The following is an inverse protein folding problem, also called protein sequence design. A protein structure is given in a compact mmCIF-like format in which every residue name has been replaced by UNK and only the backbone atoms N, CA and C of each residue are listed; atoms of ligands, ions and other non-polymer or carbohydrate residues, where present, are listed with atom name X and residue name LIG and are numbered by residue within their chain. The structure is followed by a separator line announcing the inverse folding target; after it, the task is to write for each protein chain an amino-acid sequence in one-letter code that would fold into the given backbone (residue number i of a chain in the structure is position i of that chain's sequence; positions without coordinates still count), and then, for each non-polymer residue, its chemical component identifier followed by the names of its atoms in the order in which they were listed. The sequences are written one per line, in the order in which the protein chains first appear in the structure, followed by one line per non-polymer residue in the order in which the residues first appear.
data_IF_442735795429
#
_entry.id   IF_442735795429
#
_cell.length_a   1.000
_cell.length_b   1.000
_cell.length_c   1.000
_cell.angle_alpha   90.00
_cell.angle_beta   90.00
_cell.angle_gamma   90.00
#
_symmetry.space_group_name_H-M   'P 1'
#
loop_
_entity.id
_entity.type
_entity.pdbx_description
1 polymer ?
#
# COMPACT_ATOMS: atom_id res chain seq x y z
N UNK A 1 -7.31 -35.73 29.54
CA UNK A 1 -6.93 -34.15 30.47
C UNK A 1 -6.42 -33.16 29.15
N UNK A 2 -6.97 -32.87 28.31
CA UNK A 2 -6.60 -31.83 27.73
C UNK A 2 -5.08 -30.85 28.13
N UNK A 3 -4.19 -31.32 28.39
CA UNK A 3 -3.34 -29.99 28.74
C UNK A 3 -3.40 -28.91 27.70
N UNK A 4 -3.67 -27.91 28.24
CA UNK A 4 -4.59 -25.96 27.72
C UNK A 4 -2.96 -25.89 28.06
N UNK A 5 -2.71 -25.93 26.92
CA UNK A 5 -0.90 -25.13 26.22
C UNK A 5 -1.63 -23.60 27.08
N UNK A 6 -0.48 -23.36 27.55
CA UNK A 6 -0.51 -21.84 28.07
C UNK A 6 -0.32 -20.86 26.95
N UNK A 7 -1.33 -20.17 26.76
CA UNK A 7 -1.69 -18.86 25.65
C UNK A 7 -0.31 -18.42 25.15
N UNK A 8 0.67 -18.35 25.71
CA UNK A 8 1.88 -17.42 25.37
C UNK A 8 2.49 -18.98 24.28
N UNK A 9 2.17 -19.30 24.73
CA UNK A 9 3.19 -21.34 23.42
C UNK A 9 2.27 -20.93 22.41
N UNK A 10 1.31 -20.27 22.31
CA UNK A 10 0.25 -20.59 21.16
C UNK A 10 0.69 -19.01 20.36
N UNK A 11 1.00 -17.92 21.08
CA UNK A 11 1.49 -16.34 20.13
C UNK A 11 2.80 -17.26 19.64
N UNK A 12 3.44 -17.57 20.67
CA UNK A 12 4.72 -17.33 20.09
C UNK A 12 5.18 -19.22 18.58
N UNK A 13 4.15 -20.05 18.74
CA UNK A 13 4.04 -20.75 17.54
C UNK A 13 3.63 -19.89 16.28
N UNK A 14 2.57 -18.98 16.25
CA UNK A 14 2.08 -17.86 15.67
C UNK A 14 2.86 -17.28 15.27
N UNK A 15 3.90 -16.34 15.85
CA UNK A 15 5.05 -15.60 15.41
C UNK A 15 5.95 -16.23 15.00
N UNK A 16 6.62 -17.64 15.48
CA UNK A 16 7.23 -18.30 14.31
C UNK A 16 6.97 -18.85 13.11
N UNK A 17 5.59 -19.31 12.98
CA UNK A 17 4.90 -19.73 11.43
C UNK A 17 5.01 -18.22 10.66
N UNK A 18 4.61 -17.44 11.32
CA UNK A 18 4.77 -15.73 10.64
C UNK A 18 6.32 -15.25 9.95
N UNK A 19 7.18 -15.67 10.77
CA UNK A 19 8.46 -15.37 10.72
C UNK A 19 9.12 -16.40 9.86
N UNK A 20 9.00 -17.18 9.78
CA UNK A 20 9.65 -18.75 8.66
C UNK A 20 9.07 -18.35 7.28
N UNK A 21 7.55 -17.95 7.36
CA UNK A 21 6.59 -18.15 6.31
C UNK A 21 7.24 -15.94 5.45
N UNK A 22 7.58 -15.76 6.05
CA UNK A 22 7.43 -14.04 6.08
C UNK A 22 6.47 -13.48 5.56
N UNK A 23 5.39 -14.05 5.85
CA UNK A 23 3.76 -13.73 5.24
C UNK A 23 3.22 -14.25 5.95
N UNK A 24 1.45 -13.83 5.93
CA UNK A 24 0.27 -14.65 6.67
C UNK A 24 -0.02 -15.59 5.34
N UNK A 25 -0.30 -16.78 6.32
CA UNK A 25 -0.75 -18.18 6.04
C UNK A 25 -1.91 -18.01 5.28
N UNK A 26 -2.92 -18.35 4.02
CA UNK A 26 -3.89 -18.25 3.45
C UNK A 26 -4.59 -18.73 4.37
N UNK A 27 -4.84 -19.86 4.53
CA UNK A 27 -5.77 -20.51 5.84
C UNK A 27 -6.39 -19.48 7.10
N UNK A 28 -5.38 -18.46 7.00
CA UNK A 28 -5.11 -17.65 8.36
C UNK A 28 -6.13 -16.47 8.05
N UNK A 29 -6.29 -16.60 6.53
CA UNK A 29 -6.69 -15.08 5.97
C UNK A 29 -8.07 -14.18 6.62
N UNK A 30 -9.21 -15.34 6.59
CA UNK A 30 -10.70 -15.07 7.28
C UNK A 30 -10.31 -14.78 8.22
N UNK A 31 -9.97 -15.64 9.12
CA UNK A 31 -9.72 -15.71 10.56
C UNK A 31 -9.51 -13.93 11.38
N UNK A 32 -8.40 -13.73 10.42
CA UNK A 32 -7.23 -11.94 10.68
C UNK A 32 -8.34 -11.47 9.80
N UNK A 33 -9.17 -11.41 9.29
CA UNK A 33 -9.76 -10.23 8.86
C UNK A 33 -10.89 -10.09 9.57
N UNK A 34 -11.15 -11.15 10.47
CA UNK A 34 -12.79 -10.86 11.33
C UNK A 34 -11.86 -9.69 12.46
N UNK A 35 -10.58 -10.58 13.00
CA UNK A 35 -10.07 -10.41 14.35
C UNK A 35 -9.37 -8.88 14.24
N UNK A 36 -9.13 -8.28 12.98
CA UNK A 36 -8.73 -7.46 12.68
C UNK A 36 -9.98 -6.13 12.46
N UNK A 37 -11.15 -6.67 12.14
CA UNK A 37 -12.33 -6.27 12.13
C UNK A 37 -13.42 -5.74 13.68
N UNK A 38 -12.60 -6.88 14.19
CA UNK A 38 -12.74 -6.54 16.23
C UNK A 38 -11.99 -5.72 16.43
N UNK A 39 -10.76 -5.47 16.55
CA UNK A 39 -9.94 -4.87 17.06
C UNK A 39 -9.81 -3.32 16.43
N UNK A 40 -10.32 -3.02 15.23
CA UNK A 40 -9.88 -1.54 14.73
C UNK A 40 -11.04 -1.36 14.17
N UNK A 41 -12.74 -1.91 13.49
CA UNK A 41 -13.62 -1.22 13.22
C UNK A 41 -14.02 0.00 13.98
N UNK A 42 -14.57 0.90 13.42
CA UNK A 42 -15.78 1.82 14.33
C UNK A 42 -16.16 1.87 15.35
N UNK A 43 -16.30 2.36 16.43
CA UNK A 43 -17.52 2.01 17.37
C UNK A 43 -18.92 2.23 16.78
N UNK A 44 -19.28 0.96 15.86
CA UNK A 44 -21.23 1.81 15.81
C UNK A 44 -21.70 2.11 17.10
N UNK A 45 -22.33 3.54 16.71
CA UNK A 45 -22.92 3.99 17.65
C UNK A 45 -24.28 2.77 17.49
N UNK A 46 -24.57 2.34 18.84
CA UNK A 46 -25.23 1.44 18.88
C UNK A 46 -26.83 1.54 18.69
N UNK A 47 -27.24 1.52 17.41
CA UNK A 47 -28.28 1.70 17.44
C UNK A 47 -29.09 1.29 18.46
N UNK A 48 -29.91 2.32 19.25
CA UNK A 48 -30.97 1.89 20.13
C UNK A 48 -31.75 1.09 19.50
N UNK A 49 -32.04 -0.20 19.44
CA UNK A 49 -32.81 -1.04 19.10
C UNK A 49 -34.02 -0.80 20.50
N UNK A 50 -35.01 -0.32 19.71
CA UNK A 50 -36.74 -0.38 20.56
C UNK A 50 -36.71 -1.59 21.21
N UNK A 51 -35.66 -2.60 21.78
CA UNK A 51 -36.44 -4.11 21.83
C UNK A 51 -35.53 -4.65 22.38
N UNK A 52 -35.68 -5.37 23.73
CA UNK A 52 -34.54 -6.16 24.56
C UNK A 52 -33.94 -6.96 23.75
N UNK A 53 -32.36 -6.83 23.66
CA UNK A 53 -31.44 -7.71 22.33
C UNK A 53 -31.55 -9.42 23.39
N UNK A 54 -31.44 -9.98 21.90
CA UNK A 54 -31.98 -11.57 22.37
C UNK A 54 -30.04 -11.80 23.40
N UNK A 55 -29.64 -12.30 24.25
CA UNK A 55 -29.08 -12.65 25.11
C UNK A 55 -27.66 -12.97 24.13
N UNK A 56 -27.68 -14.12 23.27
CA UNK A 56 -26.66 -14.51 22.34
C UNK A 56 -26.20 -13.37 22.19
N UNK A 57 -26.82 -12.88 21.57
CA UNK A 57 -26.64 -11.21 21.03
C UNK A 57 -25.19 -10.13 22.23
N UNK A 58 -26.28 -10.20 23.09
CA UNK A 58 -25.24 -9.63 24.06
C UNK A 58 -24.11 -10.24 24.69
N UNK A 59 -24.10 -11.28 25.04
CA UNK A 59 -22.85 -12.40 25.09
C UNK A 59 -21.90 -12.06 24.03
N UNK A 60 -22.32 -11.78 23.09
CA UNK A 60 -21.45 -11.83 21.65
C UNK A 60 -20.48 -10.33 21.65
N UNK A 61 -21.70 -9.76 21.77
CA UNK A 61 -21.30 -8.34 21.96
C UNK A 61 -20.38 -7.83 22.75
N UNK A 62 -20.83 -8.57 24.52
CA UNK A 62 -19.68 -8.39 25.59
C UNK A 62 -18.29 -8.73 24.95
N UNK A 63 -18.47 -10.15 24.33
CA UNK A 63 -17.30 -11.00 24.05
C UNK A 63 -16.60 -10.29 22.77
N UNK A 64 -16.69 -9.33 22.07
CA UNK A 64 -15.81 -8.43 21.02
C UNK A 64 -15.76 -7.44 21.66
N UNK A 65 -15.94 -6.18 22.96
CA UNK A 65 -15.96 -5.50 23.33
C UNK A 65 -14.43 -5.53 24.43
N UNK A 66 -14.54 -6.64 25.05
CA UNK A 66 -13.79 -7.50 25.93
C UNK A 66 -12.31 -7.50 24.94
N UNK A 67 -12.49 -8.41 24.02
CA UNK A 67 -11.54 -9.09 22.91
C UNK A 67 -10.61 -7.42 21.93
N UNK A 68 -11.70 -6.70 21.87
CA UNK A 68 -10.82 -5.10 21.41
C UNK A 68 -10.46 -4.52 22.52
N UNK A 69 -10.81 -4.41 23.53
CA UNK A 69 -9.83 -3.97 24.83
C UNK A 69 -8.20 -4.15 24.33
N UNK A 70 -8.64 -5.82 24.88
CA UNK A 70 -7.08 -6.53 24.85
C UNK A 70 -6.06 -6.21 23.92
N UNK A 71 -6.65 -6.64 22.53
CA UNK A 71 -6.49 -6.47 21.42
C UNK A 71 -5.80 -5.14 20.89
N UNK A 72 -5.81 -4.03 21.55
CA UNK A 72 -5.83 -2.90 21.12
C UNK A 72 -4.55 -2.54 22.34
N UNK A 73 -4.87 -3.01 23.40
CA UNK A 73 -3.68 -3.19 24.64
C UNK A 73 -2.70 -3.88 24.17
N UNK A 74 -2.49 -4.63 23.64
CA UNK A 74 -1.50 -5.30 23.08
C UNK A 74 -1.07 -4.77 21.94
N UNK A 75 -1.73 -3.98 21.19
CA UNK A 75 -0.79 -3.53 20.19
C UNK A 75 -0.22 -2.07 20.48
N UNK A 76 -0.84 -1.68 21.81
CA UNK A 76 0.21 -0.11 22.47
C UNK A 76 1.24 -0.46 22.97
N UNK A 77 1.29 -1.84 23.46
CA UNK A 77 2.67 -2.48 24.34
C UNK A 77 3.37 -3.11 23.44
N UNK A 78 3.07 -3.86 22.72
CA UNK A 78 4.35 -4.68 21.37
C UNK A 78 3.28 -4.81 20.66
N UNK A 79 3.11 -3.33 19.18
CA UNK A 79 2.96 -3.78 17.67
C UNK A 79 3.32 -5.06 17.18
N UNK A 80 4.49 -5.80 17.49
CA UNK A 80 5.48 -6.80 16.64
C UNK A 80 4.66 -7.60 17.17
N UNK A 81 4.25 -7.87 18.37
CA UNK A 81 3.32 -9.48 18.85
C UNK A 81 2.00 -9.22 18.56
N UNK A 82 1.42 -8.11 18.26
CA UNK A 82 0.07 -7.74 17.80
C UNK A 82 -0.31 -8.85 16.26
N UNK A 83 0.36 -8.95 15.93
CA UNK A 83 -0.58 -10.21 14.49
C UNK A 83 -0.38 -11.65 15.09
N UNK A 84 0.72 -12.20 15.80
CA UNK A 84 0.60 -13.27 16.59
C UNK A 84 -0.62 -13.77 17.30
N UNK A 85 -0.44 -12.39 17.94
CA UNK A 85 -1.23 -12.50 19.54
C UNK A 85 -3.09 -12.67 18.32
N UNK A 86 -3.35 -11.44 17.52
CA UNK A 86 -4.48 -11.92 17.06
C UNK A 86 -4.93 -13.36 16.40
N UNK A 87 -3.79 -13.91 16.09
CA UNK A 87 -3.59 -15.31 15.28
C UNK A 87 -4.30 -15.98 15.92
N UNK A 88 -3.75 -16.04 17.50
CA UNK A 88 -3.59 -17.10 18.26
C UNK A 88 -4.79 -17.05 19.80
N UNK A 89 -5.31 -15.93 19.83
CA UNK A 89 -5.86 -15.40 20.83
C UNK A 89 -6.92 -14.92 20.32
N UNK A 90 -8.10 -16.22 20.35
CA UNK A 90 -9.20 -16.12 20.08
C UNK A 90 -10.33 -14.87 21.32
N UNK A 91 -12.05 -14.11 20.74
CA UNK A 91 -12.53 -13.19 21.39
C UNK A 91 -12.97 -14.26 22.51
N UNK A 92 -13.15 -15.03 22.34
CA UNK A 92 -13.83 -16.04 23.66
C UNK A 92 -12.33 -15.76 24.66
N UNK A 93 -11.21 -16.16 24.20
CA UNK A 93 -10.35 -16.50 25.53
C UNK A 93 -9.39 -15.50 25.85
N UNK A 94 -10.10 -14.19 25.42
CA UNK A 94 -9.67 -13.21 25.47
C UNK A 94 -10.21 -12.46 27.52
N UNK A 95 -11.49 -13.19 27.52
CA UNK A 95 -12.64 -12.89 28.20
C UNK A 95 -11.39 -13.59 29.60
N UNK A 96 -10.81 -14.42 29.72
CA UNK A 96 -10.21 -15.12 30.65
C UNK A 96 -8.63 -14.58 31.02
N UNK A 97 -7.79 -13.59 30.00
CA UNK A 97 -6.55 -13.14 29.08
C UNK A 97 -6.36 -12.27 30.32
N UNK A 98 -5.21 -12.30 31.03
CA UNK A 98 -4.43 -11.93 31.61
C UNK A 98 -2.80 -11.11 31.12
N UNK A 99 -3.19 -9.79 30.90
CA UNK A 99 -2.16 -8.95 30.01
C UNK A 99 -1.05 -8.86 30.91
N UNK A 100 -1.36 -8.82 32.24
CA UNK A 100 -0.20 -8.27 32.89
C UNK A 100 0.62 -9.43 32.99
N UNK A 101 0.08 -10.88 33.72
CA UNK A 101 0.92 -11.55 33.47
C UNK A 101 1.56 -12.22 32.15
N UNK A 102 0.87 -12.22 30.82
CA UNK A 102 1.90 -12.14 29.20
C UNK A 102 3.16 -11.28 29.43
N UNK A 103 2.99 -10.22 30.04
CA UNK A 103 3.99 -9.28 29.75
C UNK A 103 5.25 -9.22 31.08
N UNK A 104 4.54 -9.51 31.45
CA UNK A 104 6.03 -9.81 32.50
C UNK A 104 6.89 -10.82 31.85
N UNK A 105 6.19 -11.85 31.30
CA UNK A 105 6.28 -13.11 30.64
C UNK A 105 7.12 -13.28 28.94
N UNK A 106 6.50 -11.90 28.89
CA UNK A 106 6.66 -11.39 27.23
C UNK A 106 8.45 -11.10 27.43
N UNK A 107 8.97 -11.59 26.61
CA UNK A 107 10.54 -11.67 25.75
C UNK A 107 10.09 -10.93 24.76
N UNK A 108 10.15 -9.73 24.52
CA UNK A 108 10.07 -8.67 23.26
C UNK A 108 10.97 -9.47 21.97
N UNK A 109 11.13 -10.42 21.16
CA UNK A 109 11.36 -11.09 20.38
C UNK A 109 11.86 -10.44 19.21
N UNK A 110 12.01 -8.96 19.32
CA UNK A 110 12.57 -8.40 18.49
C UNK A 110 10.98 -8.23 17.24
N UNK A 111 11.74 -7.39 15.87
CA UNK A 111 10.90 -7.58 14.49
C UNK A 111 10.67 -8.42 14.32
N UNK A 112 9.42 -8.90 13.55
CA UNK A 112 9.48 -10.35 12.74
C UNK A 112 9.26 -9.35 11.33
N UNK A 113 9.94 -9.72 10.52
CA UNK A 113 10.32 -9.50 8.84
C UNK A 113 9.10 -10.01 8.46
N UNK A 114 8.13 -9.27 8.02
CA UNK A 114 7.12 -9.34 6.89
C UNK A 114 7.43 -8.60 5.91
N UNK A 115 7.41 -9.42 4.31
CA UNK A 115 7.02 -9.08 3.24
C UNK A 115 6.64 -8.29 2.17
N UNK A 116 6.55 -7.54 1.80
CA UNK A 116 5.88 -6.68 1.03
C UNK A 116 4.35 -6.59 0.92
N UNK A 117 4.43 -8.47 0.41
CA UNK A 117 3.00 -9.54 0.22
C UNK A 117 2.06 -8.89 1.28
N UNK A 118 2.73 -9.16 2.32
CA UNK A 118 1.78 -9.22 3.58
C UNK A 118 1.47 -7.55 3.96
N UNK A 119 1.84 -6.06 3.35
CA UNK A 119 1.33 -5.29 3.84
C UNK A 119 0.35 -5.20 2.44
N UNK A 120 0.26 -5.93 1.27
CA UNK A 120 -0.89 -5.49 0.57
C UNK A 120 -2.12 -6.27 0.91
N UNK A 121 -1.68 -7.32 1.30
CA UNK A 121 -2.54 -8.68 2.52
C UNK A 121 -3.23 -7.86 3.35
N UNK A 122 -2.55 -7.23 4.00
CA UNK A 122 -3.66 -6.31 5.05
C UNK A 122 -4.01 -5.45 5.16
N UNK A 123 -3.74 -4.26 3.92
CA UNK A 123 -4.40 -3.47 3.20
C UNK A 123 -5.54 -3.86 2.74
N UNK A 124 -5.56 -5.07 1.75
CA UNK A 124 -6.96 -5.59 1.13
C UNK A 124 -8.26 -6.08 1.95
N UNK A 125 -7.60 -6.71 3.33
CA UNK A 125 -8.39 -6.92 4.33
C UNK A 125 -9.11 -6.09 5.02
N UNK A 126 -8.37 -4.89 5.18
CA UNK A 126 -8.87 -3.50 5.90
C UNK A 126 -9.68 -3.28 4.87
N UNK A 127 -9.65 -2.73 3.46
CA UNK A 127 -10.27 -2.41 3.01
C UNK A 127 -11.75 -3.17 2.85
N UNK A 128 -11.56 -4.50 2.63
CA UNK A 128 -12.63 -5.70 2.45
C UNK A 128 -13.45 -5.30 4.33
N UNK A 129 -12.99 -5.03 5.01
CA UNK A 129 -13.79 -4.71 6.28
C UNK A 129 -13.60 -3.29 7.18
N UNK A 130 -13.75 -2.37 6.11
CA UNK A 130 -13.70 -0.89 5.99
C UNK A 130 -13.15 -0.40 7.39
N UNK A 131 -11.97 -0.58 7.23
CA UNK A 131 -11.40 -0.55 8.54
C UNK A 131 -9.57 0.23 8.35
N UNK A 132 -9.50 0.18 6.83
CA UNK A 132 -8.45 0.82 6.34
C UNK A 132 -8.25 2.49 6.84
N UNK A 133 -9.59 2.80 7.05
CA UNK A 133 -9.39 4.53 7.80
C UNK A 133 -9.16 4.51 8.97
N UNK A 134 -9.40 3.86 10.19
CA UNK A 134 -8.63 3.26 11.15
C UNK A 134 -7.70 3.95 11.46
N UNK A 135 -7.43 4.71 12.58
CA UNK A 135 -6.58 5.26 13.28
C UNK A 135 -5.56 4.69 13.73
N UNK A 136 -5.46 3.48 14.91
CA UNK A 136 -4.90 1.92 15.43
C UNK A 136 -4.58 1.33 14.43
N UNK A 137 -5.03 1.09 12.88
CA UNK A 137 -4.70 0.03 11.97
C UNK A 137 -3.66 0.94 11.03
N UNK A 138 -3.93 1.85 11.13
CA UNK A 138 -2.71 2.53 10.29
C UNK A 138 -1.33 2.66 11.48
N UNK A 139 -1.74 3.49 12.72
CA UNK A 139 -0.79 3.04 13.49
C UNK A 139 0.14 2.05 13.39
N UNK A 140 -0.87 0.55 13.44
CA UNK A 140 -0.39 -0.83 13.55
C UNK A 140 0.80 -1.07 12.07
N UNK A 141 0.02 -0.67 11.10
CA UNK A 141 0.77 -0.62 9.52
C UNK A 141 2.27 0.17 9.72
N UNK A 142 2.36 1.41 10.05
CA UNK A 142 3.46 2.17 10.57
C UNK A 142 4.60 1.59 11.48
N UNK A 143 4.08 0.87 12.38
CA UNK A 143 4.92 0.39 13.27
C UNK A 143 5.64 -1.23 12.72
N UNK A 144 4.40 -1.85 11.43
CA UNK A 144 4.87 -3.55 11.44
C UNK A 144 5.61 -3.31 10.08
N UNK A 145 5.29 -2.18 9.26
CA UNK A 145 6.04 -2.19 7.84
C UNK A 145 7.07 -1.16 7.88
N UNK A 146 7.35 -0.24 8.93
CA UNK A 146 8.51 1.03 9.05
C UNK A 146 8.00 1.73 7.67
N UNK A 147 6.68 1.91 7.81
CA UNK A 147 5.88 3.17 7.17
C UNK A 147 6.92 4.40 7.31
N UNK A 148 7.79 4.99 6.74
CA UNK A 148 8.64 6.01 7.06
C UNK A 148 7.99 6.82 7.60
N UNK A 149 7.79 7.26 9.04
CA UNK A 149 7.13 8.77 9.67
C UNK A 149 7.56 9.64 8.07
N UNK A 150 6.33 10.10 8.05
CA UNK A 150 5.49 10.93 6.96
C UNK A 150 7.01 11.76 6.85
N UNK A 151 8.07 12.02 5.75
CA UNK A 151 8.96 12.56 5.87
C UNK A 151 8.85 13.81 5.73
N UNK A 152 7.75 14.25 5.42
CA UNK A 152 7.10 15.90 5.51
C UNK A 152 5.15 16.09 6.44
N UNK A 153 5.20 17.07 6.90
CA UNK A 153 3.77 17.23 7.02
C UNK A 153 2.43 16.85 6.08
N UNK A 154 3.19 17.41 4.93
CA UNK A 154 2.59 17.33 3.23
C UNK A 154 1.77 15.96 3.41
N UNK A 155 2.19 14.87 3.79
CA UNK A 155 2.05 13.70 3.72
C UNK A 155 0.63 13.16 5.03
N UNK A 156 0.80 14.38 5.83
CA UNK A 156 -0.35 14.48 6.96
C UNK A 156 -1.51 14.21 6.50
N UNK A 157 -2.61 14.38 7.28
CA UNK A 157 -4.03 13.91 6.96
C UNK A 157 -4.57 15.63 6.64
N UNK A 158 -3.94 16.82 6.92
CA UNK A 158 -4.45 18.33 6.89
C UNK A 158 -3.87 18.85 5.68
N UNK A 159 -3.61 18.45 4.59
CA UNK A 159 -3.12 19.24 3.06
C UNK A 159 -4.26 19.69 2.25
N UNK A 160 -3.93 21.02 1.60
CA UNK A 160 -4.62 20.92 0.48
C UNK A 160 -4.45 20.34 -0.85
N UNK A 161 -4.82 19.32 -1.65
CA UNK A 161 -4.40 18.73 -2.88
C UNK A 161 -4.72 19.99 -3.98
N UNK A 162 -3.71 20.28 -4.77
CA UNK A 162 -4.09 20.54 -6.03
C UNK A 162 -3.45 20.04 -7.13
N UNK A 163 -4.87 19.52 -7.92
CA UNK A 163 -4.80 18.74 -8.94
C UNK A 163 -5.37 19.98 -10.02
N UNK A 164 -4.66 19.28 -11.31
CA UNK A 164 -4.20 20.80 -12.61
C UNK A 164 -2.98 21.71 -12.19
N UNK A 165 -2.21 21.19 -13.33
CA UNK A 165 -0.87 22.05 -13.59
C UNK A 165 -0.89 22.55 -14.58
N UNK A 166 -0.25 23.42 -15.41
CA UNK A 166 -0.05 23.46 -16.93
C UNK A 166 0.89 23.19 -17.48
N UNK A 167 0.89 22.38 -18.49
CA UNK A 167 2.01 21.88 -19.27
C UNK A 167 3.59 22.63 -19.24
N UNK A 168 3.61 24.06 -20.13
CA UNK A 168 4.50 24.61 -20.48
C UNK A 168 5.46 25.35 -18.56
N UNK A 169 4.65 25.20 -17.31
CA UNK A 169 5.23 25.34 -15.75
C UNK A 169 5.81 23.96 -16.01
N UNK A 170 5.37 22.65 -15.91
CA UNK A 170 6.07 21.78 -16.11
C UNK A 170 7.18 21.49 -16.56
N UNK A 171 7.02 21.61 -17.65
CA UNK A 171 8.41 21.57 -18.73
C UNK A 171 9.50 23.00 -18.13
N UNK A 172 9.07 23.89 -18.05
CA UNK A 172 9.84 24.67 -17.24
C UNK A 172 10.66 24.73 -15.72
N UNK A 173 9.79 23.84 -15.13
CA UNK A 173 10.44 23.48 -13.90
C UNK A 173 10.97 22.46 -13.66
N UNK A 174 10.38 21.18 -13.90
CA UNK A 174 10.95 19.92 -14.02
C UNK A 174 12.13 19.58 -15.74
N UNK A 175 12.28 20.08 -16.75
CA UNK A 175 12.90 20.36 -18.14
C UNK A 175 12.39 18.89 -18.96
N UNK A 176 12.70 18.76 -20.27
CA UNK A 176 12.00 18.45 -21.61
C UNK A 176 11.65 16.79 -20.76
N UNK A 177 13.15 15.91 -20.24
CA UNK A 177 12.93 14.46 -19.71
C UNK A 177 11.72 14.52 -19.00
N UNK A 178 11.44 14.82 -18.09
CA UNK A 178 10.31 14.59 -16.84
C UNK A 178 8.60 15.01 -17.60
N UNK A 179 9.02 16.73 -18.46
CA UNK A 179 8.04 16.65 -19.14
C UNK A 179 7.47 15.71 -20.32
N UNK A 180 8.29 14.98 -21.38
CA UNK A 180 7.83 14.23 -21.95
C UNK A 180 7.75 12.86 -21.21
N UNK A 181 7.64 12.46 -20.12
CA UNK A 181 7.54 11.32 -19.78
C UNK A 181 5.95 11.50 -19.10
N UNK A 182 5.59 12.85 -18.73
CA UNK A 182 4.00 13.27 -17.93
C UNK A 182 3.51 13.08 -19.32
N UNK A 183 3.78 13.67 -21.17
CA UNK A 183 3.07 13.61 -22.12
C UNK A 183 2.56 12.18 -21.88
N UNK A 184 3.42 11.44 -21.98
CA UNK A 184 3.28 9.73 -22.08
C UNK A 184 2.75 9.15 -20.66
N UNK A 185 1.86 10.16 -20.08
CA UNK A 185 1.46 9.12 -18.59
C UNK A 185 0.12 8.52 -19.03
N UNK A 186 -0.55 7.65 -18.50
CA UNK A 186 -2.04 7.03 -18.72
C UNK A 186 -3.21 8.24 -18.38
N UNK A 187 -2.78 9.14 -17.53
CA UNK A 187 -3.70 10.24 -17.41
C UNK A 187 -3.93 11.15 -18.93
N UNK A 188 -2.30 11.43 -19.27
CA UNK A 188 -2.54 11.82 -20.40
C UNK A 188 -2.91 11.68 -21.66
N UNK A 189 -2.60 10.11 -22.19
CA UNK A 189 -2.82 9.36 -23.30
C UNK A 189 -4.29 8.99 -23.12
N UNK A 190 -5.20 8.84 -21.97
CA UNK A 190 -6.49 9.03 -22.10
C UNK A 190 -7.03 10.56 -21.97
N UNK A 191 -6.66 11.52 -21.83
CA UNK A 191 -7.21 12.89 -22.81
C UNK A 191 -6.94 13.07 -23.49
N UNK A 192 -6.14 13.05 -24.42
CA UNK A 192 -5.39 12.85 -26.14
C UNK A 192 -6.95 11.95 -26.14
N UNK A 193 -6.70 10.44 -26.35
CA UNK A 193 -7.53 9.88 -26.71
C UNK A 193 -8.82 10.35 -26.85
N UNK A 194 -9.55 11.20 -25.59
CA UNK A 194 -10.83 11.59 -25.65
C UNK A 194 -10.95 12.49 -26.71
N UNK A 195 -10.13 13.19 -27.01
CA UNK A 195 -9.77 14.42 -27.98
C UNK A 195 -9.84 16.09 -26.80
N UNK A 196 -9.25 15.95 -25.56
CA UNK A 196 -9.36 17.08 -24.55
C UNK A 196 -7.74 17.37 -24.73
N UNK A 197 -7.46 18.52 -25.60
CA UNK A 197 -6.39 18.91 -25.75
C UNK A 197 -6.20 20.24 -24.99
N UNK A 198 -5.78 19.65 -23.30
CA UNK A 198 -6.13 21.17 -22.25
C UNK A 198 -4.47 21.50 -21.99
N UNK A 199 -4.17 22.52 -22.21
CA UNK A 199 -2.17 23.13 -21.50
C UNK A 199 -2.87 22.87 -20.12
N UNK A 200 -3.95 21.77 -19.55
CA UNK A 200 -3.55 21.54 -17.88
C UNK A 200 -3.54 20.24 -18.07
N UNK A 201 -2.67 19.57 -17.23
CA UNK A 201 -2.87 18.14 -17.07
C UNK A 201 -3.08 17.91 -15.26
N UNK A 202 -3.81 16.91 -15.05
CA UNK A 202 -4.03 15.86 -13.58
C UNK A 202 -2.80 15.06 -13.18
N UNK A 203 -2.15 15.03 -14.38
CA UNK A 203 -0.91 13.95 -14.26
C UNK A 203 0.13 14.77 -13.13
N UNK A 204 -0.05 15.63 -12.83
CA UNK A 204 1.11 16.79 -11.57
C UNK A 204 0.00 17.13 -10.76
N UNK A 205 -0.33 16.78 -9.74
CA UNK A 205 -0.44 17.48 -8.39
C UNK A 205 0.24 17.28 -7.17
N UNK A 206 -0.34 18.70 -6.32
CA UNK A 206 0.31 19.04 -5.24
C UNK A 206 -0.47 19.30 -4.26
N UNK A 207 0.73 18.66 -2.72
CA UNK A 207 -0.18 18.64 -1.84
C UNK A 207 0.91 19.46 -0.88
N UNK A 208 -0.03 20.31 0.20
CA UNK A 208 0.46 21.80 0.87
C UNK A 208 -0.23 21.38 1.87
N UNK A 209 0.34 21.15 3.28
CA UNK A 209 -0.01 21.13 4.36
C UNK A 209 -0.86 22.29 4.69
N UNK A 210 -2.14 22.33 5.85
CA UNK A 210 -2.75 23.64 6.26
C UNK A 210 -1.72 24.46 6.90
N UNK A 211 -0.57 24.16 7.62
CA UNK A 211 0.31 24.83 8.39
C UNK A 211 1.50 25.32 8.03
N UNK A 212 1.90 24.72 7.00
CA UNK A 212 3.45 25.00 6.09
C UNK A 212 2.98 24.98 5.04
N UNK A 213 3.64 25.99 4.50
CA UNK A 213 3.34 26.52 2.78
C UNK A 213 5.26 25.95 2.35
N UNK A 214 5.81 25.75 3.34
CA UNK A 214 7.22 25.00 3.18
C UNK A 214 7.71 23.67 2.80
N UNK A 215 6.50 23.17 3.19
CA UNK A 215 6.52 21.58 3.05
C UNK A 215 5.63 21.38 1.51
N UNK A 216 6.05 20.76 0.72
CA UNK A 216 5.02 20.25 -0.50
C UNK A 216 5.65 18.94 -0.82
N UNK A 217 4.51 18.19 -1.43
CA UNK A 217 5.04 17.19 -2.27
C UNK A 217 4.40 17.29 -3.62
N UNK A 218 5.03 17.22 -4.79
CA UNK A 218 4.83 17.02 -5.80
C UNK A 218 4.46 15.65 -6.55
N UNK A 219 3.61 15.31 -6.62
CA UNK A 219 3.29 13.98 -8.07
C UNK A 219 3.38 14.07 -8.71
N UNK A 220 4.11 13.43 -9.40
CA UNK A 220 4.21 13.11 -10.75
C UNK A 220 3.72 11.91 -11.23
N UNK A 221 2.58 11.43 -12.19
CA UNK A 221 2.06 10.14 -12.87
C UNK A 221 3.13 10.45 -14.33
N UNK A 222 4.07 9.58 -14.88
CA UNK A 222 5.08 9.48 -15.85
C UNK A 222 4.39 8.24 -16.30
N UNK A 223 4.47 8.43 -17.56
CA UNK A 223 4.82 6.90 -18.79
C UNK A 223 5.62 6.38 -18.87
N UNK A 224 5.67 5.38 -19.83
CA UNK A 224 6.68 4.59 -19.88
C UNK A 224 7.76 5.78 -20.68
N UNK A 225 9.10 5.99 -19.95
CA UNK A 225 9.88 6.71 -19.91
C UNK A 225 11.38 5.91 -19.69
N UNK A 226 11.93 5.46 -20.46
CA UNK A 226 12.89 4.77 -20.60
C UNK A 226 14.11 5.72 -20.30
N UNK A 227 13.97 6.76 -21.17
CA UNK A 227 14.76 8.04 -20.58
C UNK A 227 15.23 8.45 -19.03
N UNK A 228 13.71 8.71 -18.61
CA UNK A 228 13.50 9.26 -16.80
C UNK A 228 13.66 8.29 -16.12
N UNK A 229 13.68 6.79 -16.49
CA UNK A 229 14.10 5.28 -15.71
C UNK A 229 15.93 5.39 -15.89
N UNK A 230 16.46 5.50 -16.98
CA UNK A 230 17.95 5.42 -17.00
C UNK A 230 18.32 6.96 -16.05
N UNK A 231 17.54 8.07 -16.02
CA UNK A 231 18.17 9.06 -15.05
C UNK A 231 18.46 8.90 -13.59
N UNK A 232 17.07 8.55 -13.34
CA UNK A 232 16.22 7.62 -11.55
C UNK A 232 17.10 6.20 -11.30
N UNK A 233 17.59 5.52 -12.30
CA UNK A 233 17.92 4.52 -12.25
C UNK A 233 18.88 3.70 -12.97
N UNK A 234 20.00 4.57 -13.02
CA UNK A 234 20.86 3.74 -14.08
C UNK A 234 20.99 2.54 -14.46
N UNK A 235 21.92 2.09 -13.27
CA UNK A 235 21.93 0.57 -12.89
C UNK A 235 20.25 -0.58 -13.66
N UNK A 236 19.47 -0.32 -13.37
CA UNK A 236 18.35 -1.02 -13.29
C UNK A 236 17.77 -1.24 -14.87
N UNK A 237 17.98 0.62 -15.45
CA UNK A 237 17.50 0.44 -16.49
C UNK A 237 18.71 -0.23 -17.79
N UNK A 238 20.00 -0.35 -17.08
CA UNK A 238 21.51 -0.91 -18.31
C UNK A 238 20.71 -2.80 -17.77
N UNK A 239 20.30 -3.15 -16.77
CA UNK A 239 19.78 -4.33 -16.90
C UNK A 239 18.97 -5.02 -17.46
N UNK A 240 17.74 -4.41 -17.40
CA UNK A 240 16.74 -4.15 -18.54
C UNK A 240 16.85 -4.17 -19.82
N UNK A 241 17.77 -3.34 -20.23
CA UNK A 241 18.16 -2.89 -21.72
C UNK A 241 19.06 -4.37 -22.44
N UNK A 242 19.64 -4.55 -21.20
CA UNK A 242 20.50 -5.75 -21.56
C UNK A 242 20.11 -7.18 -21.69
N UNK A 243 18.65 -6.91 -20.62
CA UNK A 243 17.88 -8.30 -21.09
C UNK A 243 17.04 -8.46 -22.13
N UNK A 244 16.79 -7.21 -22.39
CA UNK A 244 15.93 -7.09 -24.04
C UNK A 244 16.66 -7.35 -24.71
N UNK A 245 17.91 -6.71 -24.96
CA UNK A 245 18.93 -7.12 -26.11
C UNK A 245 19.19 -8.53 -26.02
N UNK A 246 19.83 -9.06 -24.73
CA UNK A 246 19.65 -10.78 -25.41
C UNK A 246 18.41 -11.58 -25.39
N UNK A 247 16.98 -10.90 -25.33
CA UNK A 247 16.52 -11.87 -25.58
C UNK A 247 15.90 -11.43 -26.94
N UNK A 248 15.99 -10.09 -27.82
CA UNK A 248 15.58 -9.94 -29.05
C UNK A 248 16.15 -11.05 -30.34
N UNK A 249 15.21 -11.79 -30.78
CA UNK A 249 15.43 -13.04 -31.54
C UNK A 249 16.32 -11.92 -33.11
N UNK A 250 17.61 -12.52 -32.58
CA UNK A 250 18.53 -12.76 -34.23
C UNK A 250 17.50 -12.47 -35.31
N UNK A 251 16.86 -11.98 -35.89
CA UNK A 251 16.25 -11.55 -37.21
C UNK A 251 17.31 -11.83 -38.05
N UNK A 252 18.12 -12.91 -38.10
CA UNK A 252 18.52 -13.17 -39.54
C UNK A 252 18.14 -12.69 -40.69
N UNK A 253 18.64 -11.25 -41.09
CA UNK A 253 18.22 -11.14 -42.35
C UNK A 253 18.57 -12.12 -43.64
N UNK A 254 18.26 -13.13 -44.17
CA UNK A 254 18.00 -13.79 -45.09
C UNK A 254 17.14 -12.90 -46.60
N UNK A 255 18.11 -12.30 -46.87
CA UNK A 255 17.90 -11.60 -48.31
C UNK A 255 17.27 -12.38 -49.20
N UNK A 256 15.75 -11.56 -49.60
CA UNK A 256 15.17 -12.31 -50.01
C UNK A 256 14.82 -10.62 -51.44
N UNK A 257 15.26 -10.59 -52.43
CA UNK A 257 15.52 -10.52 -53.49
C UNK A 257 13.69 -10.60 -54.11
N UNK A 258 13.55 -9.32 -54.14
CA UNK A 258 12.47 -8.80 -55.21
C UNK A 258 12.03 -9.88 -56.20
N UNK A 259 10.10 -9.53 -55.88
CA UNK A 259 9.31 -9.81 -56.71
C UNK A 259 7.97 -9.35 -56.48
N UNK A 260 7.67 -8.31 -56.99
CA UNK A 260 6.18 -8.24 -57.68
C UNK A 260 5.00 -7.74 -56.74
N UNK A 261 4.40 -7.18 -56.41
CA UNK A 261 3.17 -6.47 -56.95
C UNK A 261 1.81 -7.65 -56.45
N UNK A 262 1.04 -6.82 -55.90
CA UNK A 262 -0.53 -7.70 -55.77
C UNK A 262 -1.06 -6.61 -54.33
N UNK A 263 -2.04 -5.62 -54.64
CA UNK A 263 -3.17 -5.18 -53.53
C UNK A 263 -4.22 -6.34 -52.84
N UNK A 264 -4.42 -6.99 -52.03
CA UNK A 264 -5.50 -6.43 -51.03
C UNK A 264 -5.78 -6.56 -49.18
N UNK A 265 -6.51 -5.81 -48.69
CA UNK A 265 -6.48 -5.85 -47.50
C UNK A 265 -7.28 -6.40 -46.58
N UNK A 266 -6.87 -7.34 -45.64
CA UNK A 266 -7.96 -7.68 -44.45
C UNK A 266 -7.00 -8.18 -43.37
N UNK A 267 -7.48 -7.23 -41.87
CA UNK A 267 -7.58 -7.65 -40.61
C UNK A 267 -6.64 -7.79 -40.03
N UNK A 268 -6.44 -6.67 -38.95
CA UNK A 268 -5.77 -7.29 -37.19
C UNK A 268 -4.52 -8.24 -37.05
N UNK A 269 -4.40 -8.49 -35.84
CA UNK A 269 -4.53 -7.77 -34.25
C UNK A 269 -3.15 -7.05 -33.92
N UNK A 270 -3.38 -5.85 -33.58
CA UNK A 270 -2.73 -4.94 -32.41
C UNK A 270 -2.57 -5.63 -31.07
N UNK A 271 -1.78 -6.13 -31.07
CA UNK A 271 -1.53 -6.72 -29.34
C UNK A 271 -0.38 -5.98 -28.86
N UNK A 272 0.01 -5.02 -28.73
CA UNK A 272 0.79 -4.10 -28.08
C UNK A 272 0.50 -4.42 -26.15
N UNK A 273 0.87 -5.48 -25.71
CA UNK A 273 1.01 -5.46 -24.48
C UNK A 273 1.80 -4.91 -24.09
N UNK A 274 1.34 -3.62 -23.40
CA UNK A 274 2.35 -2.64 -23.13
C UNK A 274 2.17 -2.73 -21.32
N UNK A 275 3.26 -3.70 -21.00
CA UNK A 275 3.32 -3.69 -19.64
C UNK A 275 4.17 -2.23 -19.39
N UNK A 276 2.57 -1.73 -18.51
CA UNK A 276 2.53 -0.30 -18.30
C UNK A 276 2.88 -0.50 -16.31
N UNK A 277 4.16 -0.64 -16.27
CA UNK A 277 4.95 -0.43 -15.04
C UNK A 277 4.62 1.15 -14.47
N UNK A 278 3.37 1.24 -13.64
CA UNK A 278 3.39 2.65 -12.75
C UNK A 278 4.40 2.80 -11.69
N UNK A 279 5.31 3.72 -12.16
CA UNK A 279 5.96 4.09 -10.93
C UNK A 279 5.60 5.43 -10.39
N UNK A 280 5.43 5.72 -9.06
CA UNK A 280 5.19 6.79 -8.37
C UNK A 280 6.75 7.52 -7.85
N UNK A 281 6.70 8.36 -8.30
CA UNK A 281 7.79 8.85 -8.01
C UNK A 281 7.72 9.92 -7.07
N UNK A 282 8.01 10.09 -5.82
CA UNK A 282 7.62 11.17 -4.53
C UNK A 282 8.90 12.58 -4.49
N UNK A 283 9.06 13.28 -5.22
CA UNK A 283 9.76 14.26 -4.51
C UNK A 283 9.44 15.01 -4.02
N UNK A 284 10.73 15.26 -2.55
CA UNK A 284 10.07 16.59 -1.43
C UNK A 284 10.99 17.22 -1.46
N UNK A 285 10.49 18.74 -1.71
CA UNK A 285 11.28 19.64 -2.32
C UNK A 285 11.00 20.21 -0.29
N UNK A 286 12.10 20.37 0.09
CA UNK A 286 12.05 21.28 1.28
C UNK A 286 12.54 22.95 1.10
N UNK A 287 11.76 23.88 1.00
CA UNK A 287 12.22 24.95 0.74
C UNK A 287 12.84 25.82 2.05
N UNK A 288 14.18 25.87 2.23
CA UNK A 288 14.92 26.54 3.19
C UNK A 288 14.42 27.85 3.22
N UNK A 289 13.23 28.40 4.25
CA UNK A 289 13.36 29.87 3.23
C UNK A 289 14.48 30.82 4.32
N UNK A 290 15.57 31.00 4.32
CA UNK A 290 16.43 31.85 5.29
C UNK A 290 16.44 33.28 4.48
N UNK A 291 15.78 33.93 5.23
CA UNK A 291 15.73 35.58 4.64
C UNK A 291 14.30 35.87 3.66
N UNK A 292 13.38 36.41 4.77
CA UNK A 292 13.02 37.95 4.85
C UNK A 292 12.22 38.20 5.71
#
# INVERSE_FOLDING_TARGET
MASTKPASSLIYQAWNKLSINQTIPSDSLELLGERLAIAFAPKLKEQRRNGRRRNLEYVAQHRRKIARKIYLEILEKDPNIFLPFILAVSPRACLSFDISSFLEQHQSQGRHFLRNNAEAILWGLAKKHDIDGSLHFRKLMREIFQLSPPATEAEGKEHYSLHLSTLPAIRNAFGDVIFDAIERSPTQVTARAKGYFSEKTESVWTKVPYRSSQDAIISLEVGSAIELANVLFPIATQKIVSILSACSPTVRQKNFSEAILGPDPQDTPATSSEIGMKFKVHMTAVANSTLC
#
